data_IF_871196900268
#
_entry.id   IF_871196900268
#
_cell.length_a   1.000
_cell.length_b   1.000
_cell.length_c   1.000
_cell.angle_alpha   90.00
_cell.angle_beta   90.00
_cell.angle_gamma   90.00
#
_symmetry.space_group_name_H-M   'P 1'
#
loop_
_entity.id
_entity.type
_entity.pdbx_description
1 polymer ?
#
# COMPACT_ATOMS: atom_id res chain seq x y z
N UNK A 1 13.80 -5.17 -31.48
CA UNK A 1 13.24 -3.74 -31.30
C UNK A 1 12.53 -4.11 -30.04
N UNK A 2 11.44 -3.67 -29.47
CA UNK A 2 10.70 -3.95 -28.47
C UNK A 2 9.74 -4.89 -28.96
N UNK A 3 10.54 -6.20 -27.90
CA UNK A 3 9.88 -7.08 -27.61
C UNK A 3 8.93 -7.02 -26.53
N UNK A 4 7.40 -7.04 -26.98
CA UNK A 4 6.36 -7.48 -26.09
C UNK A 4 6.70 -8.49 -25.69
N UNK A 5 6.33 -8.90 -23.35
CA UNK A 5 6.48 -9.81 -23.53
C UNK A 5 5.13 -10.29 -23.86
N UNK A 6 5.65 -12.46 -23.96
CA UNK A 6 4.37 -13.23 -24.25
C UNK A 6 3.08 -13.17 -23.28
N UNK A 7 1.99 -13.70 -23.34
CA UNK A 7 1.26 -13.68 -22.08
C UNK A 7 1.75 -14.98 -21.04
N UNK A 8 2.13 -15.90 -21.56
CA UNK A 8 2.93 -16.56 -20.71
C UNK A 8 4.19 -16.11 -20.21
N UNK A 9 4.89 -15.28 -20.33
CA UNK A 9 6.14 -14.65 -19.84
C UNK A 9 5.37 -13.60 -18.50
N UNK A 10 4.26 -12.93 -18.36
CA UNK A 10 3.37 -12.12 -18.13
C UNK A 10 3.16 -12.96 -16.66
N UNK A 11 2.20 -14.24 -17.03
CA UNK A 11 1.68 -15.00 -16.05
C UNK A 11 2.91 -14.72 -15.25
N UNK A 12 3.97 -15.79 -15.79
CA UNK A 12 5.26 -16.08 -14.81
C UNK A 12 5.41 -15.14 -14.10
N UNK A 13 5.65 -13.77 -14.82
CA UNK A 13 6.25 -12.49 -14.01
C UNK A 13 5.76 -11.87 -12.69
N UNK A 14 4.01 -12.56 -13.07
CA UNK A 14 2.92 -12.00 -11.91
C UNK A 14 3.22 -13.28 -10.93
N UNK A 15 2.95 -14.17 -11.33
CA UNK A 15 3.20 -15.53 -10.57
C UNK A 15 4.72 -14.97 -9.30
N UNK A 16 5.88 -14.75 -9.88
CA UNK A 16 6.98 -14.68 -9.26
C UNK A 16 6.64 -13.31 -8.34
N UNK A 17 6.04 -12.05 -9.22
CA UNK A 17 5.72 -10.86 -8.41
C UNK A 17 5.21 -11.35 -6.73
N UNK A 18 3.91 -12.17 -7.11
CA UNK A 18 3.33 -13.07 -5.60
C UNK A 18 4.02 -13.26 -5.03
N UNK A 19 5.15 -14.45 -4.91
CA UNK A 19 6.04 -15.26 -4.51
C UNK A 19 6.89 -13.99 -3.80
N UNK A 20 7.46 -12.88 -4.54
CA UNK A 20 8.48 -11.94 -3.65
C UNK A 20 7.83 -11.41 -2.89
N UNK A 21 6.27 -10.76 -3.08
CA UNK A 21 5.52 -10.08 -2.02
C UNK A 21 5.42 -11.27 -0.87
N UNK A 22 5.72 -12.15 -0.96
CA UNK A 22 4.73 -13.18 0.38
C UNK A 22 6.47 -13.68 1.49
N UNK A 23 7.36 -13.74 0.09
CA UNK A 23 8.45 -13.73 0.72
C UNK A 23 9.11 -12.85 2.04
N UNK A 24 9.00 -11.11 1.16
CA UNK A 24 9.49 -10.26 1.61
C UNK A 24 8.50 -9.93 2.74
N UNK A 25 7.62 -10.31 2.20
CA UNK A 25 5.96 -9.81 3.34
C UNK A 25 5.59 -8.17 2.99
N UNK A 26 5.41 -8.12 2.14
CA UNK A 26 5.67 -6.78 1.44
C UNK A 26 4.60 -6.55 0.73
N UNK A 27 3.45 -5.54 0.74
CA UNK A 27 2.42 -5.36 -0.08
C UNK A 27 2.19 -4.48 -1.03
N UNK A 28 1.49 -4.34 -2.04
CA UNK A 28 1.57 -2.80 -2.78
C UNK A 28 0.31 -1.84 -2.69
N UNK A 29 0.01 -0.81 -2.75
CA UNK A 29 -0.96 0.01 -2.86
C UNK A 29 -1.44 0.96 -3.90
N UNK A 30 -2.31 1.01 -4.14
CA UNK A 30 -2.54 2.43 -5.18
C UNK A 30 -3.94 3.03 -5.10
N UNK A 31 -4.02 4.40 -4.68
CA UNK A 31 -5.28 5.37 -4.69
C UNK A 31 -5.31 6.54 -6.05
N UNK A 32 -6.51 6.08 -6.63
CA UNK A 32 -6.43 7.29 -7.53
C UNK A 32 -7.61 8.43 -6.75
N UNK A 33 -7.15 9.93 -6.43
CA UNK A 33 -7.58 10.47 -5.63
C UNK A 33 -8.64 11.13 -6.52
N UNK A 34 -8.97 11.36 -8.09
CA UNK A 34 -10.02 11.15 -8.73
C UNK A 34 -11.43 10.77 -8.54
N UNK A 35 -11.11 9.44 -8.56
CA UNK A 35 -12.39 8.28 -8.17
C UNK A 35 -12.53 7.65 -6.99
N UNK A 36 -11.52 8.21 -5.99
CA UNK A 36 -11.06 8.06 -4.79
C UNK A 36 -11.63 6.87 -4.57
N UNK A 37 -10.62 5.89 -5.28
CA UNK A 37 -10.53 4.23 -5.17
C UNK A 37 -9.26 3.93 -4.57
N UNK A 38 -9.03 3.06 -3.60
CA UNK A 38 -7.92 2.27 -2.94
C UNK A 38 -7.71 1.16 -3.23
N UNK A 39 -6.86 0.83 -4.03
CA UNK A 39 -6.71 -1.03 -4.57
C UNK A 39 -5.45 -1.32 -3.89
N UNK A 40 -5.67 -2.43 -3.06
CA UNK A 40 -4.77 -2.97 -2.41
C UNK A 40 -4.24 -4.72 -3.06
N UNK A 41 -3.23 -4.84 -3.15
CA UNK A 41 -2.55 -6.08 -3.21
C UNK A 41 -2.72 -7.47 -2.51
N UNK A 42 -3.04 -8.53 -3.08
CA UNK A 42 -3.26 -9.57 -2.08
C UNK A 42 -2.53 -9.69 -0.76
N UNK A 43 -1.29 -8.89 -0.86
CA UNK A 43 0.07 -9.42 0.23
C UNK A 43 -0.60 -8.50 1.68
N UNK A 44 -1.19 -6.76 0.91
CA UNK A 44 -2.26 -6.32 1.78
C UNK A 44 -2.99 -7.04 2.76
N UNK A 45 -3.59 -7.51 1.92
CA UNK A 45 -4.61 -8.06 2.82
C UNK A 45 -3.94 -9.02 4.15
N UNK A 46 -2.91 -9.66 3.54
CA UNK A 46 -2.22 -10.59 4.18
C UNK A 46 -1.91 -10.42 5.53
N UNK A 47 -1.08 -8.55 5.55
CA UNK A 47 -0.55 -8.30 6.88
C UNK A 47 -1.16 -7.66 7.51
N UNK A 48 -2.68 -7.32 7.23
CA UNK A 48 -3.55 -6.86 7.84
C UNK A 48 -4.46 -8.07 8.94
N UNK A 49 -4.46 -9.16 7.79
CA UNK A 49 -4.73 -10.66 8.36
C UNK A 49 -5.96 -10.22 7.78
N UNK A 50 -6.35 -9.89 7.02
CA UNK A 50 -7.64 -10.07 6.22
C UNK A 50 -7.48 -11.26 5.18
N UNK A 51 -9.19 -11.83 4.66
CA UNK A 51 -8.94 -12.71 3.14
C UNK A 51 -8.80 -11.78 2.14
N UNK A 52 -7.81 -12.03 1.27
CA UNK A 52 -7.72 -11.34 0.36
C UNK A 52 -9.11 -11.29 -0.56
N UNK A 53 -8.83 -9.96 -0.77
CA UNK A 53 -10.22 -9.07 -1.50
C UNK A 53 -11.84 -9.15 -0.76
N UNK A 54 -11.68 -9.66 0.71
CA UNK A 54 -13.17 -9.52 1.54
C UNK A 54 -13.81 -8.74 1.94
N UNK A 55 -12.82 -7.36 1.46
CA UNK A 55 -13.87 -5.52 2.08
C UNK A 55 -12.79 -4.76 1.16
N UNK A 56 -13.75 -3.93 0.71
CA UNK A 56 -13.37 -3.05 0.01
C UNK A 56 -12.23 -1.64 0.40
N UNK A 57 -10.83 -1.70 0.93
CA UNK A 57 -10.45 -0.94 1.28
C UNK A 57 -10.82 0.87 0.77
N UNK A 58 -10.49 1.62 1.49
CA UNK A 58 -10.99 3.25 1.84
C UNK A 58 -9.58 3.52 2.36
N UNK A 59 -9.47 5.12 1.99
CA UNK A 59 -8.44 5.55 2.72
C UNK A 59 -8.90 5.80 4.41
N UNK A 60 -9.90 6.45 4.25
CA UNK A 60 -10.33 6.09 6.07
C UNK A 60 -10.37 4.87 6.92
N UNK A 61 -10.41 3.61 5.98
CA UNK A 61 -10.73 2.30 6.42
C UNK A 61 -9.26 2.14 6.91
N UNK A 62 -8.33 2.61 5.66
CA UNK A 62 -6.64 2.27 5.81
C UNK A 62 -5.99 2.69 6.27
N UNK A 63 -6.51 4.56 7.46
CA UNK A 63 -5.70 4.82 8.08
C UNK A 63 -6.20 4.21 9.83
N UNK A 64 -7.67 3.53 9.56
CA UNK A 64 -7.81 3.25 11.00
C UNK A 64 -7.45 2.03 10.75
N UNK A 65 -6.59 1.12 10.48
CA UNK A 65 -5.65 0.09 11.09
C UNK A 65 -4.35 0.53 11.51
N UNK A 66 -3.99 1.58 11.54
CA UNK A 66 -2.72 2.21 12.30
C UNK A 66 -3.15 2.50 13.70
N UNK A 67 -2.14 1.97 14.68
CA UNK A 67 -2.20 2.18 16.32
C UNK A 67 -2.85 3.92 16.50
N UNK A 68 -3.57 4.08 17.41
CA UNK A 68 -4.34 5.01 17.81
C UNK A 68 -3.23 6.37 17.94
N UNK A 69 -2.04 6.32 18.19
CA UNK A 69 -1.10 7.24 18.24
C UNK A 69 -0.29 7.48 17.18
N UNK A 70 -1.08 6.47 16.24
CA UNK A 70 -0.12 6.72 14.63
C UNK A 70 -0.69 7.32 13.82
N UNK A 71 -2.05 7.41 13.91
CA UNK A 71 -3.34 7.71 12.63
C UNK A 71 -3.24 9.04 12.49
N UNK A 72 -3.12 10.07 13.40
CA UNK A 72 -2.63 11.49 13.13
C UNK A 72 -1.49 11.66 11.88
N UNK A 73 -0.37 10.71 12.10
CA UNK A 73 0.95 10.86 11.33
C UNK A 73 0.49 10.55 9.95
N UNK A 74 -0.34 9.22 10.16
CA UNK A 74 -0.82 8.80 8.87
C UNK A 74 -1.34 9.63 7.68
N UNK A 75 -2.60 9.66 8.72
CA UNK A 75 -3.60 11.10 8.10
C UNK A 75 -2.62 12.47 7.45
N UNK A 76 -1.67 12.79 7.76
CA UNK A 76 -0.77 13.68 7.64
C UNK A 76 0.00 13.35 6.37
N UNK A 77 0.12 12.04 6.26
CA UNK A 77 1.44 12.13 5.23
C UNK A 77 0.49 11.81 3.87
N UNK A 78 -0.42 11.10 4.39
CA UNK A 78 -1.24 11.53 3.11
C UNK A 78 -1.90 12.58 2.26
N UNK A 79 -2.34 13.09 3.65
CA UNK A 79 -2.77 14.77 2.95
C UNK A 79 -1.80 15.56 2.50
N UNK A 80 -0.40 15.62 2.68
CA UNK A 80 0.64 16.45 2.27
C UNK A 80 1.16 15.61 0.75
N UNK A 81 0.96 14.41 0.80
CA UNK A 81 1.27 13.85 -1.01
C UNK A 81 0.61 14.57 -1.78
N UNK A 82 -1.49 14.30 -0.90
CA UNK A 82 -2.26 14.45 -2.13
C UNK A 82 -2.31 15.82 -2.28
N UNK A 83 -2.08 17.08 -1.16
CA UNK A 83 -1.94 18.27 -1.24
C UNK A 83 -0.64 18.93 -2.34
N UNK A 84 0.26 18.25 -1.71
CA UNK A 84 1.96 18.95 -1.94
C UNK A 84 2.79 18.56 -2.63
N UNK A 85 2.53 16.79 -3.24
CA UNK A 85 2.92 15.99 -4.11
C UNK A 85 4.01 15.75 -3.23
N UNK A 86 4.10 15.50 -2.10
CA UNK A 86 5.40 14.99 -0.89
C UNK A 86 5.38 13.49 -0.51
N UNK A 87 6.40 12.86 -1.17
CA UNK A 87 6.96 11.26 -0.90
C UNK A 87 6.73 11.11 0.78
N UNK A 88 6.58 9.95 1.28
CA UNK A 88 7.24 9.55 2.64
C UNK A 88 7.31 8.20 2.80
N UNK A 89 8.27 7.95 3.71
CA UNK A 89 8.47 6.62 3.83
C UNK A 89 8.73 6.45 5.82
N UNK A 90 7.76 5.61 6.00
CA UNK A 90 7.82 5.92 7.92
C UNK A 90 7.16 4.83 8.27
N UNK A 91 7.61 4.38 9.28
CA UNK A 91 7.56 3.20 10.04
C UNK A 91 6.37 3.21 11.63
N UNK A 92 5.41 2.69 11.02
CA UNK A 92 4.52 3.10 11.93
C UNK A 92 3.72 1.88 12.34
N UNK A 93 3.78 2.06 13.86
CA UNK A 93 2.46 0.65 14.56
C UNK A 93 1.26 0.77 13.38
N UNK A 94 0.95 -1.05 13.71
CA UNK A 94 -0.68 -1.21 13.13
C UNK A 94 -1.24 -2.15 13.70
N UNK A 95 -2.34 -2.05 14.08
CA UNK A 95 -3.26 -3.47 14.69
C UNK A 95 -4.10 -3.80 13.93
N UNK A 96 -3.38 -5.34 13.52
CA UNK A 96 -4.36 -5.94 12.31
C UNK A 96 -5.79 -6.28 13.25
N UNK A 97 -6.45 -6.74 11.41
CA UNK A 97 -8.14 -7.19 11.96
C UNK A 97 -7.86 -8.62 12.99
N UNK A 98 -6.82 -8.88 13.13
CA UNK A 98 -7.17 -9.47 14.61
C UNK A 98 -6.71 -9.22 15.55
N UNK A 99 -6.50 -8.22 15.53
CA UNK A 99 -6.01 -7.35 16.88
C UNK A 99 -4.74 -7.40 17.58
N UNK A 100 -3.71 -7.78 16.29
CA UNK A 100 -2.45 -8.11 16.89
C UNK A 100 -1.55 -6.74 16.26
N UNK A 101 -0.82 -6.41 17.44
CA UNK A 101 -0.06 -5.01 17.33
C UNK A 101 1.16 -5.50 16.29
N UNK A 102 1.76 -4.85 15.04
CA UNK A 102 3.07 -4.91 14.43
C UNK A 102 3.41 -3.38 14.17
N UNK A 103 4.59 -3.85 13.60
CA UNK A 103 5.34 -2.74 13.03
C UNK A 103 5.66 -3.12 11.28
N UNK A 104 5.26 -1.69 10.47
CA UNK A 104 5.28 -1.99 9.14
C UNK A 104 5.70 -0.25 8.56
N UNK A 105 6.49 -0.58 7.72
CA UNK A 105 7.13 0.68 6.55
C UNK A 105 6.44 0.54 5.66
N UNK A 106 5.82 1.83 5.69
CA UNK A 106 4.50 2.32 4.51
C UNK A 106 5.75 3.44 3.57
N UNK A 107 5.87 2.60 2.37
CA UNK A 107 6.36 3.94 1.84
C UNK A 107 4.79 5.01 0.29
N UNK A 108 4.82 5.80 0.25
CA UNK A 108 3.88 6.31 -0.64
C UNK A 108 4.86 7.65 -1.55
N UNK A 109 4.45 7.28 -2.64
CA UNK A 109 5.08 8.23 -4.08
C UNK A 109 3.74 8.70 -4.66
N UNK A 110 3.70 10.50 -4.59
CA UNK A 110 2.52 10.51 -5.67
C UNK A 110 3.19 10.92 -6.76
N UNK A 111 2.44 10.58 -8.08
CA UNK A 111 2.26 10.93 -9.29
C UNK A 111 1.96 12.38 -9.94
N UNK A 112 2.79 13.21 -10.04
CA UNK A 112 1.93 14.24 -10.13
C UNK A 112 2.27 15.13 -11.59
N UNK A 113 1.19 15.38 -11.95
CA UNK A 113 0.82 16.23 -13.35
C UNK A 113 0.21 17.60 -13.19
N UNK A 114 0.81 18.71 -13.63
CA UNK A 114 0.34 19.82 -13.74
C UNK A 114 0.41 20.34 -12.50
N UNK A 115 0.78 20.10 -11.63
CA UNK A 115 0.77 20.72 -10.28
C UNK A 115 -0.43 19.81 -9.39
N UNK A 116 -0.50 18.84 -10.42
CA UNK A 116 -2.14 17.81 -9.35
C UNK A 116 -1.33 16.31 -8.68
N UNK A 117 -1.87 15.94 -7.55
CA UNK A 117 -1.43 14.52 -7.40
C UNK A 117 -2.85 13.55 -8.36
N UNK A 118 -2.35 12.65 -9.42
CA UNK A 118 -2.88 12.27 -9.81
C UNK A 118 -3.62 10.64 -9.83
N UNK A 119 -1.96 10.39 -8.76
CA UNK A 119 -2.19 8.82 -8.23
C UNK A 119 -0.85 8.94 -7.38
N UNK A 120 -1.66 8.06 -6.54
CA UNK A 120 -0.51 7.81 -5.32
C UNK A 120 -0.22 6.43 -5.19
N UNK A 121 0.35 6.00 -4.94
CA UNK A 121 1.22 4.36 -4.87
C UNK A 121 2.37 4.04 -3.97
N UNK A 122 2.20 3.06 -3.57
CA UNK A 122 3.49 2.32 -2.75
C UNK A 122 3.24 1.17 -1.89
N UNK A 123 4.11 0.70 -0.89
CA UNK A 123 4.38 -0.34 -0.38
C UNK A 123 4.03 0.03 1.06
N UNK A 124 3.71 -1.45 1.87
CA UNK A 124 3.51 -1.63 2.98
C UNK A 124 4.42 -2.97 3.22
N UNK A 125 5.16 -2.81 4.08
CA UNK A 125 6.13 -3.70 4.51
C UNK A 125 5.88 -4.46 6.31
N UNK A 126 5.55 -5.73 6.28
CA UNK A 126 5.66 -6.01 7.59
C UNK A 126 7.22 -6.46 8.01
N UNK A 127 7.76 -5.22 9.11
CA UNK A 127 8.68 -4.50 9.42
C UNK A 127 8.84 -5.57 11.34
N UNK A 128 8.17 -6.30 11.73
CA UNK A 128 8.34 -6.46 13.03
C UNK A 128 8.96 -7.42 13.82
N UNK A 129 9.44 -8.12 12.67
CA UNK A 129 10.43 -9.18 13.07
C UNK A 129 12.19 -8.51 12.64
N UNK A 130 12.24 -7.59 12.23
CA UNK A 130 13.54 -6.52 12.47
C UNK A 130 14.30 -6.44 13.06
#
# INVERSE_FOLDING_TARGET
>A
LDSLPTPGAIARELELLRRMARIANIGGWEYDPLARQLYWTEQVYRIVELEPYSVTPTLESSVGYYAPEARATMARALQTALEHGEAWDLELPLVTARGRRIWVRVIGEPEVIDGRCVKLAGTVEDVTAA
#
